data_IF_909116782733
#
_entry.id   IF_909116782733
#
_cell.length_a   1.000
_cell.length_b   1.000
_cell.length_c   1.000
_cell.angle_alpha   90.00
_cell.angle_beta   90.00
_cell.angle_gamma   90.00
#
_symmetry.space_group_name_H-M   'P 1'
#
loop_
_entity.id
_entity.type
_entity.pdbx_description
1 polymer ?
#
# COMPACT_ATOMS: atom_id res chain seq x y z
N UNK A 1 20.89 -3.42 -7.07
CA UNK A 1 20.34 -4.72 -6.31
C UNK A 1 18.59 -4.16 -6.77
N UNK A 2 18.13 -5.57 -7.33
CA UNK A 2 16.40 -5.45 -7.33
C UNK A 2 15.82 -5.63 -5.76
N UNK A 3 15.03 -4.51 -5.45
CA UNK A 3 14.11 -4.83 -3.86
C UNK A 3 13.85 -6.19 -3.97
N UNK A 4 13.64 -6.60 -2.93
CA UNK A 4 12.66 -7.77 -2.59
C UNK A 4 11.62 -7.81 -2.70
N UNK A 5 11.09 -8.76 -3.11
CA UNK A 5 9.36 -8.39 -3.24
C UNK A 5 9.08 -8.53 -2.34
N UNK A 6 9.34 -9.97 -1.09
CA UNK A 6 8.59 -9.99 -0.32
C UNK A 6 7.34 -11.01 -0.65
N UNK A 7 6.54 -11.21 0.24
CA UNK A 7 5.50 -12.01 0.29
C UNK A 7 4.12 -11.34 -0.06
N UNK A 8 4.07 -9.48 0.29
CA UNK A 8 2.89 -8.79 -0.19
C UNK A 8 2.91 -8.43 -1.09
N UNK A 9 4.35 -8.04 -1.30
CA UNK A 9 4.40 -7.14 -2.66
C UNK A 9 4.44 -8.22 -3.84
N UNK A 10 4.54 -9.27 -3.88
CA UNK A 10 4.39 -10.34 -5.10
C UNK A 10 2.85 -10.27 -4.96
N UNK A 11 2.11 -10.01 -4.09
CA UNK A 11 0.76 -10.24 -4.30
C UNK A 11 0.03 -8.86 -5.40
N UNK A 12 0.72 -7.65 -4.85
CA UNK A 12 0.54 -6.83 -5.74
C UNK A 12 1.14 -6.31 -7.05
N UNK A 13 1.98 -7.08 -7.33
CA UNK A 13 3.00 -7.18 -8.40
C UNK A 13 2.27 -8.29 -9.49
N UNK A 14 1.29 -8.93 -8.90
CA UNK A 14 0.73 -10.27 -9.40
C UNK A 14 -0.44 -9.90 -9.78
N UNK A 15 -1.21 -8.81 -8.74
CA UNK A 15 -1.98 -8.25 -9.19
C UNK A 15 -1.73 -7.13 -10.65
N UNK A 16 -1.06 -6.49 -10.44
CA UNK A 16 -0.53 -5.73 -11.36
C UNK A 16 -0.02 -5.83 -12.80
N UNK A 17 0.56 -7.55 -13.38
CA UNK A 17 0.12 -8.13 -14.22
C UNK A 17 -0.64 -8.25 -14.69
N UNK A 18 -1.77 -8.28 -14.31
CA UNK A 18 -3.01 -8.67 -14.56
C UNK A 18 -3.96 -7.42 -15.20
N UNK A 19 -2.67 -6.61 -15.38
CA UNK A 19 -3.43 -5.31 -16.14
C UNK A 19 -4.12 -4.15 -15.58
N UNK A 20 -4.43 -4.48 -14.06
CA UNK A 20 -5.13 -3.40 -13.11
C UNK A 20 -4.03 -3.15 -11.56
N UNK A 21 -4.70 -2.32 -11.22
CA UNK A 21 -4.59 -1.62 -9.72
C UNK A 21 -4.37 -2.24 -8.85
N UNK A 22 -3.92 -3.12 -7.96
CA UNK A 22 -4.20 -3.93 -6.06
C UNK A 22 -5.04 -2.49 -5.99
N UNK A 23 -5.76 -3.24 -4.90
CA UNK A 23 -6.62 -2.61 -3.80
C UNK A 23 -6.30 -3.15 -2.49
N UNK A 24 -5.80 -2.31 -1.74
CA UNK A 24 -5.93 -2.24 -0.32
C UNK A 24 -6.84 -1.50 0.52
N UNK A 25 -7.02 -2.63 1.36
CA UNK A 25 -8.15 -2.05 2.72
C UNK A 25 -7.27 -1.87 4.30
N UNK A 26 -7.92 -0.79 4.58
CA UNK A 26 -7.35 -0.54 6.70
C UNK A 26 -8.84 -0.86 6.87
N UNK A 27 -8.91 -1.67 7.95
CA UNK A 27 -9.45 -1.26 9.21
C UNK A 27 -9.22 -1.28 10.53
N UNK A 28 -9.26 -0.32 11.69
CA UNK A 28 -9.00 -0.96 12.69
C UNK A 28 -9.52 -2.17 13.23
N UNK A 29 -8.59 -3.36 13.83
CA UNK A 29 -9.13 -4.27 14.83
C UNK A 29 -9.53 -3.86 16.18
N UNK A 30 -10.50 -4.36 16.67
CA UNK A 30 -11.31 -4.39 17.89
C UNK A 30 -12.93 -3.05 17.81
N UNK A 31 -12.74 -2.72 16.61
CA UNK A 31 -13.80 -1.19 16.39
C UNK A 31 -15.02 -2.01 15.72
N UNK A 32 -16.47 -1.71 15.90
CA UNK A 32 -16.70 -1.28 17.09
C UNK A 32 -16.01 -2.25 18.41
N UNK A 33 -16.41 -3.82 18.42
CA UNK A 33 -15.74 -4.61 19.12
C UNK A 33 -15.15 -5.61 18.59
N UNK A 34 -14.26 -6.64 19.24
CA UNK A 34 -13.67 -7.22 18.33
C UNK A 34 -14.30 -8.25 17.71
N UNK A 35 -15.69 -9.16 17.85
CA UNK A 35 -16.59 -9.44 17.21
C UNK A 35 -16.89 -9.04 15.91
N UNK A 36 -17.47 -7.76 16.12
CA UNK A 36 -17.64 -6.62 14.58
C UNK A 36 -16.57 -6.63 13.84
N UNK A 37 -15.06 -6.28 14.21
CA UNK A 37 -14.52 -5.40 13.86
C UNK A 37 -13.53 -6.91 13.18
N UNK A 38 -13.52 -8.53 13.49
CA UNK A 38 -13.14 -9.48 12.85
C UNK A 38 -14.03 -9.79 11.74
N UNK A 39 -15.69 -9.38 11.83
CA UNK A 39 -16.39 -9.75 10.56
C UNK A 39 -16.46 -8.90 9.62
N UNK A 40 -16.13 -7.44 9.62
CA UNK A 40 -15.52 -6.46 9.23
C UNK A 40 -14.43 -6.37 8.22
N UNK A 41 -13.36 -7.24 8.99
CA UNK A 41 -12.04 -7.26 8.60
C UNK A 41 -12.42 -8.43 7.37
N UNK A 42 -13.00 -9.70 7.40
CA UNK A 42 -13.08 -10.77 6.37
C UNK A 42 -13.68 -9.96 5.30
N UNK A 43 -15.14 -8.80 5.99
CA UNK A 43 -15.79 -8.53 4.55
C UNK A 43 -15.08 -7.64 3.60
N UNK A 44 -14.48 -7.17 4.26
CA UNK A 44 -12.87 -6.37 3.13
C UNK A 44 -12.21 -7.31 1.72
N UNK A 45 -12.45 -8.35 2.38
CA UNK A 45 -11.97 -9.36 1.21
C UNK A 45 -13.16 -10.24 0.02
N UNK A 46 -14.23 -9.56 -0.23
CA UNK A 46 -15.49 -9.82 -0.56
C UNK A 46 -15.70 -11.05 -0.01
N UNK A 47 -17.17 -11.45 -0.75
CA UNK A 47 -17.65 -12.87 -0.59
C UNK A 47 -17.70 -14.10 -2.02
N UNK A 48 -17.18 -13.76 -2.67
CA UNK A 48 -17.29 -14.77 -3.82
C UNK A 48 -18.05 -14.17 -5.35
N UNK A 49 -18.99 -13.40 -4.63
CA UNK A 49 -19.79 -12.74 -5.91
C UNK A 49 -19.66 -11.71 -6.08
N UNK A 50 -18.66 -10.58 -5.15
CA UNK A 50 -18.54 -9.45 -5.12
C UNK A 50 -17.17 -9.20 -5.02
N UNK A 51 -16.61 -8.75 -5.35
CA UNK A 51 -14.95 -7.97 -5.47
C UNK A 51 -14.63 -7.53 -4.02
N UNK A 52 -13.65 -7.78 -3.30
CA UNK A 52 -13.11 -7.06 -2.01
C UNK A 52 -11.70 -6.56 -2.72
N UNK A 53 -11.30 -6.23 -1.88
CA UNK A 53 -9.30 -5.88 -1.90
C UNK A 53 -8.65 -6.85 -2.07
N UNK A 54 -7.32 -6.76 -2.22
CA UNK A 54 -6.30 -7.60 -3.12
C UNK A 54 -5.39 -7.77 -1.34
N UNK A 55 -5.08 -6.83 -1.04
CA UNK A 55 -4.59 -6.93 0.28
C UNK A 55 -5.38 -6.12 1.86
N UNK A 56 -5.28 -6.43 2.72
CA UNK A 56 -6.06 -6.08 3.80
C UNK A 56 -4.90 -5.64 5.04
N UNK A 57 -5.28 -4.12 5.39
CA UNK A 57 -3.91 -3.86 6.34
C UNK A 57 -4.62 -3.92 7.74
N UNK A 58 -4.67 -4.99 8.74
CA UNK A 58 -5.28 -4.57 9.79
C UNK A 58 -4.42 -3.67 10.66
N UNK A 59 -4.93 -2.61 10.99
CA UNK A 59 -4.74 -1.75 12.05
C UNK A 59 -5.13 -1.64 13.30
N UNK A 60 -3.87 -1.58 14.13
CA UNK A 60 -3.60 -2.09 15.59
C UNK A 60 -4.21 -0.43 16.10
N UNK A 61 -5.12 -0.18 17.11
CA UNK A 61 -5.48 1.00 17.77
C UNK A 61 -4.06 1.17 18.55
N UNK A 62 -4.14 2.73 18.98
CA UNK A 62 -2.67 3.19 18.96
C UNK A 62 -3.36 4.52 20.14
N UNK A 63 -3.13 4.76 21.33
CA UNK A 63 -3.40 6.28 22.26
C UNK A 63 -2.98 7.27 21.77
N UNK A 64 -1.83 7.10 21.17
CA UNK A 64 -0.99 8.49 20.78
C UNK A 64 -0.86 8.64 19.55
N UNK A 65 -1.43 8.70 18.31
CA UNK A 65 -1.11 8.47 16.91
C UNK A 65 -0.63 9.65 16.84
N UNK A 66 0.22 9.59 15.94
CA UNK A 66 0.98 10.54 15.04
C UNK A 66 0.56 11.06 13.41
N UNK A 67 0.11 10.06 12.90
CA UNK A 67 -0.40 9.71 11.34
C UNK A 67 -1.42 9.20 10.96
N UNK A 68 -2.71 9.11 11.69
CA UNK A 68 -4.28 9.01 11.93
C UNK A 68 -4.65 9.86 11.88
N UNK A 69 -5.49 9.89 10.26
CA UNK A 69 -6.59 11.03 10.87
C UNK A 69 -7.56 10.82 11.84
N UNK A 70 -8.57 11.86 12.07
CA UNK A 70 -9.60 11.99 12.87
C UNK A 70 -10.49 11.16 12.71
N UNK A 71 -11.24 10.30 11.85
CA UNK A 71 -11.81 8.97 11.64
C UNK A 71 -10.85 8.39 12.31
N UNK A 72 -9.98 7.55 11.70
CA UNK A 72 -9.15 6.69 12.30
C UNK A 72 -9.10 7.08 13.55
N UNK A 73 -8.41 7.83 14.37
CA UNK A 73 -8.32 7.99 15.81
C UNK A 73 -9.46 8.00 16.42
N UNK A 74 -10.58 7.99 15.70
CA UNK A 74 -12.07 8.26 16.26
C UNK A 74 -12.19 6.57 16.79
N UNK A 75 -12.15 6.03 15.75
CA UNK A 75 -12.32 4.33 15.68
C UNK A 75 -11.32 3.65 17.00
N UNK A 76 -10.33 4.22 16.78
CA UNK A 76 -9.07 3.80 17.36
C UNK A 76 -9.32 4.05 19.32
N UNK A 77 -9.82 5.19 19.74
CA UNK A 77 -10.19 5.83 20.95
C UNK A 77 -11.24 4.74 21.28
N UNK A 78 -12.50 4.31 20.64
CA UNK A 78 -13.75 4.06 20.66
C UNK A 78 -13.24 2.06 21.06
N UNK A 79 -12.23 1.67 20.10
CA UNK A 79 -11.55 0.41 20.37
C UNK A 79 -11.06 -0.02 21.48
N UNK A 80 -9.83 1.16 21.81
CA UNK A 80 -8.76 0.80 23.44
C UNK A 80 -10.31 1.17 24.38
N UNK A 81 -10.87 2.43 25.03
CA UNK A 81 -11.59 1.95 25.35
C UNK A 81 -12.85 1.15 25.81
N UNK A 82 -12.76 0.66 25.13
CA UNK A 82 -13.57 -0.87 24.99
C UNK A 82 -12.84 -2.28 24.88
N UNK A 83 -11.29 -1.93 25.22
CA UNK A 83 -10.53 -3.49 25.82
C UNK A 83 -9.52 -4.04 25.09
N UNK A 84 -9.18 -3.26 23.39
CA UNK A 84 -8.95 -3.80 22.48
C UNK A 84 -7.30 -4.55 22.96
N UNK A 85 -6.62 -5.03 22.72
CA UNK A 85 -4.96 -5.67 23.17
C UNK A 85 -4.44 -5.99 21.88
N UNK A 86 -3.32 -5.86 21.95
CA UNK A 86 -2.17 -6.16 20.80
C UNK A 86 -2.72 -7.72 20.66
N UNK A 87 -2.47 -8.88 21.27
CA UNK A 87 -2.86 -10.11 20.90
C UNK A 87 -4.48 -9.94 19.61
N UNK A 88 -5.21 -9.20 19.91
CA UNK A 88 -6.34 -9.14 19.09
C UNK A 88 -6.33 -8.62 17.65
N UNK A 89 -4.63 -8.59 17.15
CA UNK A 89 -4.46 -7.96 16.25
C UNK A 89 -4.40 -9.42 15.17
N UNK A 90 -3.72 -10.14 16.03
CA UNK A 90 -3.28 -11.97 15.49
C UNK A 90 -4.91 -12.03 14.97
N UNK A 91 -5.88 -11.87 16.32
CA UNK A 91 -6.95 -13.01 15.86
C UNK A 91 -7.65 -12.02 14.43
N UNK A 92 -7.32 -10.75 14.27
CA UNK A 92 -7.92 -9.82 13.09
C UNK A 92 -6.98 -10.32 11.88
N UNK A 93 -5.74 -10.55 11.71
CA UNK A 93 -4.88 -11.37 11.11
C UNK A 93 -5.49 -12.75 10.48
N UNK A 94 -5.43 -13.63 11.54
CA UNK A 94 -6.05 -15.27 10.89
C UNK A 94 -7.16 -15.07 11.06
N UNK A 95 -8.58 -14.11 10.98
CA UNK A 95 -9.75 -13.97 10.27
C UNK A 95 -9.52 -13.79 8.67
N UNK A 96 -8.58 -12.84 8.81
CA UNK A 96 -8.47 -12.17 7.06
C UNK A 96 -8.31 -13.24 6.84
N UNK A 97 -6.95 -13.88 6.88
CA UNK A 97 -5.77 -15.48 6.25
C UNK A 97 -6.94 -16.21 5.90
N UNK A 98 -7.70 -17.07 6.97
CA UNK A 98 -8.26 -17.94 7.03
C UNK A 98 -9.65 -17.92 6.06
N UNK A 99 -9.73 -16.91 5.45
CA UNK A 99 -10.95 -16.29 4.53
C UNK A 99 -10.74 -16.60 3.27
N UNK A 100 -8.81 -16.39 3.07
CA UNK A 100 -8.52 -16.46 1.79
C UNK A 100 -7.55 -15.13 1.08
N UNK A 101 -7.66 -14.04 2.18
CA UNK A 101 -7.28 -12.56 1.80
C UNK A 101 -5.81 -12.52 2.25
N UNK A 102 -4.89 -12.01 1.85
CA UNK A 102 -3.52 -11.94 2.27
C UNK A 102 -3.77 -10.60 3.28
N UNK A 103 -2.57 -10.26 4.29
CA UNK A 103 -3.03 -9.62 5.41
C UNK A 103 -2.06 -9.17 5.40
N UNK A 104 -1.69 -7.68 5.93
CA UNK A 104 -0.23 -7.02 6.62
C UNK A 104 -0.84 -6.27 7.98
N UNK A 105 -0.02 -6.15 8.81
CA UNK A 105 -0.43 -5.10 10.39
C UNK A 105 -0.05 -3.56 10.00
N UNK A 106 -0.70 -3.11 10.32
CA UNK A 106 -0.33 -1.40 10.66
C UNK A 106 0.14 -0.91 11.77
N UNK A 107 1.00 -0.90 12.60
CA UNK A 107 1.30 -0.32 14.06
C UNK A 107 2.04 0.56 14.45
N UNK A 108 1.96 1.76 15.68
CA UNK A 108 3.17 2.27 15.71
C UNK A 108 4.49 1.17 16.58
N UNK A 109 5.47 1.31 16.51
CA UNK A 109 6.55 0.49 16.40
C UNK A 109 6.69 0.58 18.69
N UNK A 110 6.42 1.31 19.63
CA UNK A 110 5.94 0.96 20.79
C UNK A 110 5.58 -0.19 21.17
N UNK A 111 4.59 -0.51 19.95
CA UNK A 111 3.53 -1.54 20.44
C UNK A 111 4.22 -2.80 20.08
N UNK A 112 5.18 -3.18 19.51
CA UNK A 112 5.62 -4.21 19.24
C UNK A 112 7.01 -4.21 20.17
N UNK A 113 7.80 -3.29 20.39
CA UNK A 113 8.88 -3.24 21.45
C UNK A 113 8.33 -3.41 22.79
N UNK A 114 7.07 -3.58 23.13
CA UNK A 114 6.74 -3.52 24.38
C UNK A 114 5.80 -5.16 24.39
N UNK A 115 5.48 -5.90 23.05
CA UNK A 115 5.26 -7.03 23.32
C UNK A 115 6.35 -7.78 22.94
N UNK A 116 7.37 -7.30 22.52
CA UNK A 116 8.94 -8.43 22.05
C UNK A 116 8.98 -8.25 20.86
N UNK A 117 9.97 -7.73 20.13
CA UNK A 117 10.19 -7.92 18.77
C UNK A 117 9.67 -9.71 18.16
N UNK A 118 10.62 -10.24 18.99
CA UNK A 118 10.48 -11.98 18.37
C UNK A 118 9.18 -11.97 18.38
N UNK A 119 8.62 -12.78 19.49
CA UNK A 119 7.39 -12.76 19.95
C UNK A 119 6.41 -12.25 19.32
N UNK A 120 6.31 -10.66 18.71
CA UNK A 120 5.21 -10.12 17.92
C UNK A 120 5.68 -10.72 16.01
N UNK A 121 6.77 -10.77 15.91
CA UNK A 121 7.44 -11.23 14.55
C UNK A 121 6.64 -12.79 14.45
N UNK A 122 6.89 -13.73 15.56
CA UNK A 122 6.52 -15.18 15.42
C UNK A 122 4.79 -15.20 15.50
N UNK A 123 4.02 -14.60 16.20
CA UNK A 123 2.80 -14.33 16.22
C UNK A 123 2.23 -13.68 15.06
N UNK A 124 2.78 -13.13 14.57
CA UNK A 124 1.86 -12.73 13.38
C UNK A 124 2.47 -13.49 12.39
N UNK A 125 3.63 -14.05 12.30
CA UNK A 125 3.78 -15.10 11.27
C UNK A 125 2.96 -16.23 11.47
N UNK A 126 2.66 -16.81 12.66
CA UNK A 126 1.95 -17.86 12.91
C UNK A 126 0.16 -17.48 12.81
N UNK A 127 -0.39 -16.65 12.65
CA UNK A 127 -1.48 -15.94 12.04
C UNK A 127 -1.78 -15.63 10.52
N UNK A 128 -0.58 -16.23 10.29
CA UNK A 128 -0.90 -15.99 8.30
C UNK A 128 -0.13 -14.62 8.09
N UNK A 129 0.20 -13.72 8.96
CA UNK A 129 0.36 -12.10 8.24
C UNK A 129 1.85 -12.19 7.54
N UNK A 130 1.62 -11.18 6.52
CA UNK A 130 3.07 -11.57 5.44
C UNK A 130 4.21 -10.23 6.09
N UNK A 131 3.64 -9.06 6.73
CA UNK A 131 4.58 -8.13 7.26
C UNK A 131 3.93 -6.98 8.15
N UNK A 132 5.03 -6.25 8.57
CA UNK A 132 4.20 -4.82 9.07
C UNK A 132 4.23 -3.77 8.26
N UNK A 133 3.48 -2.64 8.38
CA UNK A 133 3.88 -1.25 7.93
C UNK A 133 4.05 -0.57 9.55
N UNK A 134 5.16 0.02 9.10
CA UNK A 134 5.11 0.85 10.31
C UNK A 134 5.33 2.04 10.25
N UNK A 135 4.82 3.61 10.56
CA UNK A 135 4.60 4.72 10.33
C UNK A 135 5.65 5.26 11.34
N UNK A 136 6.02 4.90 11.87
CA UNK A 136 7.24 6.02 12.98
C UNK A 136 8.77 5.18 13.31
N UNK A 137 8.66 4.27 12.52
CA UNK A 137 10.21 3.47 12.49
C UNK A 137 10.59 3.83 11.18
N UNK A 138 11.86 4.28 11.25
CA UNK A 138 12.89 4.44 10.30
C UNK A 138 13.82 3.57 10.09
N UNK A 139 14.00 2.94 8.48
CA UNK A 139 15.31 1.77 8.36
C UNK A 139 16.70 2.13 9.33
N UNK A 140 16.91 3.44 9.46
CA UNK A 140 18.42 3.47 10.54
C UNK A 140 17.94 3.19 11.94
N UNK A 141 16.98 2.72 12.51
CA UNK A 141 16.66 2.45 13.79
C UNK A 141 15.94 1.15 13.86
N UNK A 142 16.30 -0.13 12.63
CA UNK A 142 14.82 -1.21 11.95
C UNK A 142 16.06 -2.47 12.30
N UNK A 143 17.09 -2.31 12.97
CA UNK A 143 17.68 -3.37 13.06
C UNK A 143 17.52 -4.58 13.85
N UNK A 144 16.61 -4.44 15.08
CA UNK A 144 15.79 -5.81 15.48
C UNK A 144 15.06 -5.69 14.82
N UNK A 145 13.79 -5.29 14.15
CA UNK A 145 12.91 -5.26 13.01
C UNK A 145 13.39 -6.47 11.96
N UNK A 146 14.78 -5.67 11.15
CA UNK A 146 14.84 -5.88 10.02
C UNK A 146 15.53 -8.12 10.61
N UNK A 147 16.37 -7.99 11.78
CA UNK A 147 16.94 -9.27 11.94
C UNK A 147 15.10 -10.48 12.72
N UNK A 148 14.10 -9.70 12.99
CA UNK A 148 13.50 -10.75 13.60
C UNK A 148 11.73 -10.97 12.44
N UNK A 149 12.18 -10.03 11.37
CA UNK A 149 11.68 -10.46 10.35
C UNK A 149 12.23 -10.88 9.04
N UNK A 150 13.29 -11.21 9.34
CA UNK A 150 14.10 -11.99 8.18
C UNK A 150 13.69 -13.67 8.86
N UNK A 151 14.30 -13.36 10.28
CA UNK A 151 14.20 -15.22 10.87
C UNK A 151 12.56 -15.58 10.49
N UNK A 152 11.59 -14.98 10.36
CA UNK A 152 10.13 -15.19 10.35
C UNK A 152 9.80 -15.31 8.75
N UNK A 153 10.42 -14.55 8.12
CA UNK A 153 9.68 -14.50 6.93
C UNK A 153 8.99 -13.09 6.51
N UNK A 154 8.77 -12.45 7.02
CA UNK A 154 7.70 -11.30 7.20
C UNK A 154 8.49 -9.87 6.20
N UNK A 155 7.56 -8.95 5.97
CA UNK A 155 7.58 -8.13 4.96
C UNK A 155 7.67 -7.26 6.06
N UNK A 156 9.15 -5.99 5.72
CA UNK A 156 9.27 -4.60 5.94
C UNK A 156 8.84 -3.32 5.04
N UNK A 157 7.36 -2.62 5.47
CA UNK A 157 6.96 -2.00 4.82
C UNK A 157 7.05 -0.35 5.74
N UNK A 158 8.44 0.30 4.79
CA UNK A 158 8.67 1.22 5.35
C UNK A 158 7.50 2.68 4.94
N UNK A 159 7.70 3.69 5.10
CA UNK A 159 6.96 4.84 4.59
C UNK A 159 7.40 6.00 4.20
N UNK A 160 7.32 6.90 3.39
CA UNK A 160 8.07 7.80 2.44
C UNK A 160 6.99 8.59 2.08
N UNK A 161 7.47 9.82 2.76
CA UNK A 161 6.90 11.39 2.32
C UNK A 161 7.56 12.52 1.27
N UNK A 162 7.01 13.46 0.94
CA UNK A 162 7.12 14.37 0.01
C UNK A 162 8.22 15.11 0.08
N UNK A 163 8.19 15.12 2.06
CA UNK A 163 9.65 15.94 2.92
C UNK A 163 10.73 14.75 2.47
N UNK A 164 10.51 13.82 2.36
CA UNK A 164 12.32 12.83 2.11
C UNK A 164 12.94 13.33 1.26
N UNK A 165 13.97 13.60 1.88
CA UNK A 165 15.59 13.80 0.47
C UNK A 165 15.35 12.73 -0.54
N UNK A 166 15.83 12.92 -1.05
CA UNK A 166 16.20 12.33 -2.40
C UNK A 166 17.31 10.82 -1.72
N UNK A 167 18.22 10.74 -1.26
CA UNK A 167 19.40 10.14 -0.47
C UNK A 167 18.61 9.23 0.71
N UNK A 168 17.68 9.96 1.65
CA UNK A 168 16.65 8.78 2.03
C UNK A 168 15.57 8.20 2.14
N UNK A 169 14.52 8.42 1.02
CA UNK A 169 13.92 7.79 -0.77
C UNK A 169 14.47 6.79 -0.95
N UNK A 170 15.63 6.50 -1.14
CA UNK A 170 16.76 5.42 -1.90
C UNK A 170 16.60 4.18 -0.55
N UNK A 171 17.31 5.28 -0.02
CA UNK A 171 18.10 3.94 1.52
C UNK A 171 16.41 3.47 2.25
N UNK A 172 15.38 4.14 2.32
CA UNK A 172 14.11 3.86 2.76
C UNK A 172 13.56 3.07 1.60
N UNK A 173 13.38 2.95 0.34
CA UNK A 173 13.14 2.13 -0.25
C UNK A 173 13.88 0.75 -0.83
N UNK A 174 15.25 1.01 -0.40
CA UNK A 174 16.23 -0.05 -0.43
C UNK A 174 16.00 -1.19 0.93
N UNK A 175 15.60 -0.90 2.14
CA UNK A 175 15.68 -1.40 3.30
C UNK A 175 13.92 -2.13 3.43
N UNK A 176 12.65 -1.38 2.86
CA UNK A 176 12.24 -2.10 2.63
C UNK A 176 12.18 -3.89 1.74
N UNK A 177 11.37 -4.63 2.38
CA UNK A 177 11.27 -6.07 1.88
C UNK A 177 9.25 -5.68 1.54
N UNK A 178 9.23 -6.27 0.11
CA UNK A 178 7.62 -6.51 -0.14
C UNK A 178 7.53 -4.85 -0.78
N UNK A 179 7.13 -3.55 -0.58
CA UNK A 179 6.42 -2.55 -0.86
C UNK A 179 7.24 -1.73 -0.49
N UNK A 180 6.68 -0.30 -0.70
CA UNK A 180 6.98 0.99 -0.25
C UNK A 180 5.64 1.78 -0.21
N UNK A 181 4.99 2.27 0.87
CA UNK A 181 3.80 3.03 1.58
C UNK A 181 4.42 4.35 1.30
N UNK A 182 3.92 5.38 -0.42
CA UNK A 182 4.15 6.58 -0.49
C UNK A 182 2.73 7.53 0.17
N UNK A 183 2.89 7.73 1.39
CA UNK A 183 2.32 9.19 2.11
C UNK A 183 1.88 10.49 1.12
N UNK A 184 1.22 10.70 0.86
CA UNK A 184 0.68 11.96 -0.19
C UNK A 184 0.52 13.30 0.81
N UNK A 185 0.56 13.72 1.90
CA UNK A 185 0.12 14.08 2.93
C UNK A 185 0.88 14.40 4.07
N UNK A 186 1.69 15.42 4.12
CA UNK A 186 2.65 16.12 5.60
C UNK A 186 1.60 16.33 6.14
N UNK A 187 1.33 15.08 7.17
CA UNK A 187 0.12 15.49 8.03
C UNK A 187 -1.04 14.78 8.60
N UNK A 188 -2.21 14.90 9.00
CA UNK A 188 -3.10 14.25 9.48
C UNK A 188 -4.09 13.34 8.12
N UNK A 189 -3.99 12.10 7.92
CA UNK A 189 -5.02 11.90 6.71
C UNK A 189 -6.24 12.22 6.98
N UNK A 190 -7.14 12.54 5.83
CA UNK A 190 -8.58 13.12 6.01
C UNK A 190 -8.98 12.97 4.18
N UNK A 191 -10.38 12.32 4.50
CA UNK A 191 -10.95 12.75 2.95
C UNK A 191 -10.57 14.01 1.74
N UNK A 192 -10.64 13.73 0.86
CA UNK A 192 -10.22 15.31 0.10
C UNK A 192 -10.99 15.13 -0.77
N UNK A 193 -11.46 16.26 -2.13
CA UNK A 193 -12.17 16.29 -3.07
C UNK A 193 -11.35 16.05 -4.73
N UNK A 194 -10.21 16.35 -4.45
CA UNK A 194 -9.03 16.28 -5.44
C UNK A 194 -7.98 15.46 -5.27
N UNK A 195 -7.42 14.32 -6.13
CA UNK A 195 -5.84 14.08 -6.15
C UNK A 195 -4.94 14.99 -6.17
N UNK A 196 -3.98 15.08 -5.05
CA UNK A 196 -3.11 15.90 -5.03
C UNK A 196 -1.87 15.71 -5.97
N UNK A 197 -1.38 16.98 -6.46
CA UNK A 197 -0.28 16.67 -7.64
C UNK A 197 0.90 16.13 -6.77
N UNK A 198 1.00 15.83 -5.66
CA UNK A 198 2.30 15.70 -4.95
C UNK A 198 2.71 14.23 -4.83
N UNK A 199 1.74 13.19 -4.90
CA UNK A 199 1.58 12.21 -4.94
C UNK A 199 1.70 11.12 -6.49
N UNK A 200 1.98 11.87 -7.40
CA UNK A 200 2.25 11.06 -8.67
C UNK A 200 3.77 11.86 -8.96
N UNK A 201 4.08 13.09 -8.07
CA UNK A 201 5.61 13.24 -8.22
C UNK A 201 6.12 12.52 -6.90
N UNK A 202 6.06 12.16 -6.12
CA UNK A 202 6.34 11.47 -5.03
C UNK A 202 6.63 10.15 -5.61
N UNK A 203 5.85 9.76 -6.39
CA UNK A 203 5.97 8.26 -7.26
C UNK A 203 6.95 8.14 -8.22
N UNK A 204 7.35 8.99 -8.63
CA UNK A 204 8.27 9.51 -9.97
C UNK A 204 9.83 9.58 -9.06
N UNK A 205 9.90 9.80 -8.22
CA UNK A 205 10.79 10.30 -7.39
C UNK A 205 11.58 8.91 -6.58
N UNK A 206 10.42 7.88 -6.63
CA UNK A 206 10.71 6.72 -6.06
C UNK A 206 11.22 5.70 -6.87
N UNK A 207 10.41 5.38 -8.36
CA UNK A 207 10.73 5.13 -9.16
C UNK A 207 11.72 5.79 -10.02
N UNK A 208 12.49 6.22 -10.12
CA UNK A 208 13.69 7.10 -10.02
C UNK A 208 15.13 6.75 -9.63
N UNK A 209 14.63 6.66 -8.16
CA UNK A 209 15.45 6.27 -7.29
C UNK A 209 16.04 4.45 -7.46
N UNK A 210 14.86 4.06 -7.82
CA UNK A 210 14.56 2.50 -7.34
C UNK A 210 13.67 1.82 -8.36
N UNK A 211 14.27 2.25 -9.38
CA UNK A 211 13.17 1.61 -10.76
C UNK A 211 12.10 0.27 -10.76
N UNK A 212 12.35 -0.77 -10.03
CA UNK A 212 11.59 -1.43 -9.64
C UNK A 212 10.75 -1.55 -8.54
N UNK A 213 10.99 -0.62 -7.47
CA UNK A 213 10.11 -0.77 -6.40
C UNK A 213 8.58 -0.99 -6.53
N UNK A 214 7.65 -1.64 -5.73
CA UNK A 214 6.37 -1.53 -5.77
C UNK A 214 5.62 -0.63 -4.94
N UNK A 215 5.44 0.66 -4.92
CA UNK A 215 4.57 1.68 -4.50
C UNK A 215 3.08 1.43 -4.38
N UNK A 216 2.36 1.67 -3.18
CA UNK A 216 1.50 1.72 -2.48
C UNK A 216 1.35 3.52 -2.15
N UNK A 217 -0.43 3.79 -2.75
CA UNK A 217 0.11 4.90 -2.35
C UNK A 217 -1.43 5.16 -1.13
N UNK A 218 -1.64 6.01 0.02
CA UNK A 218 -2.21 6.62 0.72
C UNK A 218 -2.96 8.06 0.18
N UNK A 219 -3.75 8.14 0.10
CA UNK A 219 -4.51 9.76 -0.60
C UNK A 219 -5.31 10.11 0.16
N UNK A 220 -6.52 9.35 0.94
CA UNK A 220 -7.53 9.60 1.05
C UNK A 220 -8.62 9.70 0.70
N UNK A 221 -8.51 8.36 -0.47
CA UNK A 221 -9.01 8.12 -1.95
C UNK A 221 -10.66 7.55 -0.81
N UNK A 222 -11.75 8.02 -1.56
CA UNK A 222 -13.42 7.60 -0.83
C UNK A 222 -14.28 7.23 -1.79
N UNK A 223 -13.94 6.66 -3.14
CA UNK A 223 -14.78 5.94 -4.12
C UNK A 223 -14.21 5.46 -5.28
N UNK A 224 -14.70 4.91 -6.14
CA UNK A 224 -13.97 4.42 -7.08
C UNK A 224 -13.19 4.79 -8.32
N UNK A 225 -13.39 5.75 -8.47
CA UNK A 225 -13.26 6.61 -9.72
C UNK A 225 -11.71 7.32 -8.76
N UNK A 226 -11.78 7.97 -7.99
CA UNK A 226 -10.30 8.54 -7.27
C UNK A 226 -9.44 7.38 -7.21
N UNK A 227 -9.94 5.70 -6.64
CA UNK A 227 -8.94 4.57 -6.83
C UNK A 227 -8.32 4.26 -8.30
N UNK A 228 -9.47 4.60 -9.29
CA UNK A 228 -9.04 4.61 -10.75
C UNK A 228 -7.79 5.15 -10.90
N UNK A 229 -8.18 6.55 -10.33
CA UNK A 229 -7.13 7.91 -10.85
C UNK A 229 -5.68 7.01 -10.00
N UNK A 230 -5.25 7.03 -9.01
CA UNK A 230 -4.18 6.53 -8.10
C UNK A 230 -3.64 5.30 -8.90
N UNK A 231 -4.31 4.24 -9.40
CA UNK A 231 -3.52 3.35 -9.61
C UNK A 231 -3.12 3.42 -11.27
N UNK A 232 -3.32 4.67 -11.94
CA UNK A 232 -2.73 5.16 -12.84
C UNK A 232 -1.43 5.27 -13.09
N UNK A 233 -0.60 5.92 -11.89
CA UNK A 233 0.49 6.35 -11.78
C UNK A 233 1.35 5.30 -10.25
N UNK A 234 0.61 4.87 -9.63
CA UNK A 234 0.62 3.96 -8.48
C UNK A 234 0.76 2.32 -8.86
N UNK A 235 1.18 1.34 -7.97
CA UNK A 235 0.86 0.17 -7.90
C UNK A 235 -0.09 -0.02 -7.08
N UNK A 236 -0.11 0.44 -5.90
CA UNK A 236 -1.66 0.24 -5.19
C UNK A 236 -2.30 1.24 -4.77
N UNK A 237 -3.53 1.59 -4.54
CA UNK A 237 -4.31 2.33 -3.79
C UNK A 237 -4.30 2.04 -2.35
N UNK A 238 -4.33 2.60 -1.65
CA UNK A 238 -4.43 2.02 0.23
C UNK A 238 -6.18 3.00 0.85
N UNK A 239 -6.44 2.36 1.04
CA UNK A 239 -7.93 3.02 1.34
C UNK A 239 -8.16 2.66 3.09
N UNK A 240 -8.52 3.71 3.42
CA UNK A 240 -8.62 3.88 5.58
C UNK A 240 -9.54 4.29 5.94
N UNK A 241 -9.67 5.98 6.12
CA UNK A 241 -10.52 6.78 6.53
C UNK A 241 -12.30 6.64 5.75
N UNK A 242 -11.97 6.26 4.79
CA UNK A 242 -13.15 6.30 4.11
C UNK A 242 -14.15 4.38 4.90
N UNK A 243 -13.48 3.60 4.59
CA UNK A 243 -13.61 2.61 5.13
C UNK A 243 -14.28 2.55 6.79
N UNK A 244 -13.50 3.39 7.42
CA UNK A 244 -13.91 3.56 8.59
C UNK A 244 -15.04 3.94 9.16
N UNK A 245 -15.20 5.32 8.09
CA UNK A 245 -16.52 6.65 8.05
C UNK A 245 -17.71 5.37 7.77
N UNK A 246 -17.78 4.00 7.33
CA UNK A 246 -18.52 3.53 6.99
C UNK A 246 -19.18 2.75 8.20
N UNK A 247 -18.34 1.94 9.46
CA UNK A 247 -18.42 1.40 10.52
C UNK A 247 -19.07 2.51 11.58
N UNK A 248 -18.43 3.68 11.42
CA UNK A 248 -18.55 4.73 12.34
C UNK A 248 -20.01 5.60 11.46
N UNK A 249 -20.53 5.53 10.92
CA UNK A 249 -21.71 5.66 10.39
C UNK A 249 -22.91 4.55 10.98
N UNK A 250 -22.67 3.37 10.64
CA UNK A 250 -23.21 2.03 11.25
C UNK A 250 -23.65 2.05 12.95
N UNK A 251 -22.47 2.72 13.48
CA UNK A 251 -22.81 2.37 14.88
C UNK A 251 -23.48 4.20 15.22
N UNK A 252 -23.02 5.22 14.48
CA UNK A 252 -23.95 6.54 14.56
C UNK A 252 -25.67 6.03 14.67
N UNK A 253 -25.88 5.17 13.63
CA UNK A 253 -27.40 4.80 13.16
C UNK A 253 -27.74 4.04 14.60
N UNK A 254 -26.59 3.89 15.47
CA UNK A 254 -27.43 2.44 16.25
C UNK A 254 -27.12 0.81 15.89
N UNK A 255 -26.82 0.46 14.47
CA UNK A 255 -26.71 -0.28 14.02
C UNK A 255 -25.03 -1.05 13.64
N UNK A 256 -24.02 -0.96 14.49
CA UNK A 256 -22.67 -1.60 14.83
C UNK A 256 -22.28 -2.69 13.87
N UNK A 257 -23.13 -3.98 13.82
CA UNK A 257 -23.40 -4.42 13.14
C UNK A 257 -22.79 -4.79 11.31
N UNK A 258 -24.00 -3.58 11.46
CA UNK A 258 -24.39 -3.22 9.90
C UNK A 258 -23.18 -3.11 8.98
N UNK A 259 -22.97 -4.33 8.17
CA UNK A 259 -21.89 -3.90 6.99
C UNK A 259 -22.39 -3.57 5.59
N UNK A 260 -23.54 -3.03 5.75
CA UNK A 260 -23.70 -3.11 4.05
C UNK A 260 -23.20 -1.79 3.55
N UNK A 261 -22.88 -1.05 3.93
CA UNK A 261 -22.40 0.27 3.68
C UNK A 261 -20.62 0.27 3.25
N UNK A 262 -20.01 -0.60 4.06
CA UNK A 262 -18.82 -1.16 3.88
C UNK A 262 -19.00 -2.13 2.73
N UNK A 263 -19.48 -3.12 2.68
CA UNK A 263 -19.58 -4.14 1.37
C UNK A 263 -19.68 -3.00 -0.07
N UNK A 264 -20.33 -1.74 0.02
CA UNK A 264 -20.90 -1.29 -0.74
C UNK A 264 -19.34 -0.56 -1.80
N UNK A 265 -18.98 0.17 -0.69
CA UNK A 265 -18.01 0.90 -0.68
C UNK A 265 -16.76 -0.02 -1.13
N UNK A 266 -16.24 -1.06 -0.78
CA UNK A 266 -15.34 -2.06 -1.36
C UNK A 266 -15.82 -2.65 -2.34
N UNK A 267 -16.86 -3.00 -3.05
CA UNK A 267 -17.04 -3.23 -4.03
C UNK A 267 -17.16 -1.90 -5.07
N UNK A 268 -17.52 -0.48 -4.97
CA UNK A 268 -17.16 0.55 -5.99
C UNK A 268 -15.81 0.72 -5.93
N UNK A 269 -14.98 0.64 -5.13
CA UNK A 269 -13.45 0.86 -5.25
C UNK A 269 -13.00 -0.10 -5.73
N UNK A 270 -13.53 -1.70 -5.68
CA UNK A 270 -12.91 -2.85 -6.36
C UNK A 270 -12.69 -2.63 -7.67
N UNK A 271 -14.39 -2.03 -7.88
CA UNK A 271 -14.73 -1.58 -9.79
C UNK A 271 -14.16 -0.57 -10.32
N UNK A 272 -13.64 0.69 -9.52
CA UNK A 272 -12.69 1.47 -9.69
C UNK A 272 -11.22 0.95 -10.06
N UNK A 273 -10.33 0.64 -9.36
CA UNK A 273 -9.00 -0.42 -9.45
C UNK A 273 -9.53 -1.17 -10.91
N UNK A 274 -10.28 -1.90 -11.00
CA UNK A 274 -10.26 -2.85 -12.42
C UNK A 274 -10.59 -2.22 -13.81
N UNK A 275 -10.60 -0.81 -13.30
CA UNK A 275 -11.13 0.15 -14.83
C UNK A 275 -9.82 -0.24 -15.50
N UNK A 276 -9.62 -0.42 -16.70
CA UNK A 276 -7.86 -0.80 -17.40
C UNK A 276 -7.95 0.62 -17.32
N UNK A 277 -6.41 0.74 -17.08
CA UNK A 277 -5.76 2.28 -17.08
C UNK A 277 -4.76 1.92 -18.36
N UNK A 278 -5.67 2.61 -19.40
CA UNK A 278 -4.99 3.02 -20.92
C UNK A 278 -4.14 3.45 -20.75
N UNK A 279 -2.19 2.94 -20.20
CA UNK A 279 -1.63 3.51 -20.57
C UNK A 279 -0.09 2.73 -20.30
N UNK A 280 0.63 2.22 -20.46
CA UNK A 280 1.27 1.17 -19.41
C UNK A 280 2.35 2.00 -18.92
N UNK A 281 2.53 1.76 -17.80
CA UNK A 281 3.55 2.34 -16.68
C UNK A 281 4.83 1.86 -17.36
N UNK A 282 5.48 0.78 -17.82
CA UNK A 282 6.93 0.31 -17.83
C UNK A 282 7.26 1.26 -19.08
N UNK A 283 7.87 2.03 -18.43
CA UNK A 283 9.07 2.48 -19.08
C UNK A 283 10.06 1.86 -20.14
N UNK A 284 9.63 0.75 -20.70
CA UNK A 284 9.94 -0.20 -21.55
C UNK A 284 10.92 0.40 -22.87
N UNK A 285 11.42 1.56 -22.81
CA UNK A 285 12.53 2.34 -23.74
C UNK A 285 12.65 1.07 -24.93
N UNK A 286 11.28 1.23 -26.07
CA UNK A 286 11.80 0.40 -27.35
C UNK A 286 13.28 1.11 -28.10
N UNK A 287 14.16 0.22 -28.23
CA UNK A 287 15.71 0.24 -29.21
C UNK A 287 15.08 -0.41 -29.88
N UNK A 288 14.15 -0.09 -30.44
CA UNK A 288 14.41 -0.86 -31.99
C UNK A 288 15.16 0.30 -32.79
N UNK A 289 16.41 -0.56 -33.09
CA UNK A 289 17.39 -0.63 -34.33
C UNK A 289 16.90 0.06 -35.48
N UNK A 290 16.99 1.79 -36.25
CA UNK A 290 17.12 1.72 -37.49
C UNK A 290 18.45 1.90 -38.06
N UNK A 291 18.89 0.41 -38.38
CA UNK A 291 19.65 0.22 -39.63
C UNK A 291 18.97 -0.30 -40.30
N UNK A 292 18.63 0.64 -41.42
CA UNK A 292 18.69 0.20 -43.09
C UNK A 292 19.40 0.98 -44.03
N UNK A 293 20.16 0.21 -44.25
CA UNK A 293 21.03 1.09 -45.68
C UNK A 293 20.37 0.77 -46.75
N UNK A 294 20.80 1.96 -47.91
CA UNK A 294 20.23 1.98 -49.15
C UNK A 294 21.74 2.34 -49.71
N UNK A 295 22.25 1.29 -50.21
CA UNK A 295 23.46 1.73 -51.55
C UNK A 295 23.12 1.71 -52.92
N UNK A 296 22.95 2.66 -53.59
CA UNK A 296 23.12 2.55 -55.25
C UNK A 296 23.55 4.23 -55.14
N UNK A 297 24.57 4.18 -55.95
CA UNK A 297 25.32 3.88 -57.32
C UNK A 297 25.43 5.02 -58.10
N UNK A 298 26.52 5.60 -58.73
CA UNK A 298 27.53 6.28 -59.74
C UNK A 298 27.40 7.42 -59.74
N UNK A 299 28.48 8.03 -59.38
CA UNK A 299 29.66 8.12 -60.92
C UNK A 299 29.91 9.68 -61.60
N UNK A 300 30.75 9.67 -61.98
CA UNK A 300 31.32 11.08 -62.89
C UNK A 300 30.88 12.49 -62.00
N UNK A 301 32.38 13.40 -61.51
CA UNK A 301 33.28 13.31 -62.63
C UNK A 301 34.36 14.42 -62.72
N UNK A 302 35.53 14.95 -62.58
CA UNK A 302 36.51 15.85 -63.32
C UNK A 302 36.26 17.12 -62.62
N UNK A 303 37.38 17.17 -62.17
CA UNK A 303 38.89 18.63 -62.91
C UNK A 303 38.56 19.61 -62.13
N UNK A 304 39.71 19.86 -61.61
CA UNK A 304 40.74 20.92 -61.48
C UNK A 304 41.14 21.90 -60.61
N UNK A 305 41.45 22.13 -59.68
CA UNK A 305 42.96 23.27 -60.05
C UNK A 305 42.86 24.40 -59.10
N UNK A 306 43.82 24.76 -58.07
CA UNK A 306 44.83 25.81 -58.13
C UNK A 306 44.59 26.88 -56.68
N UNK A 307 44.97 26.97 -55.84
CA UNK A 307 46.09 27.56 -55.60
C UNK A 307 45.45 29.08 -54.82
N UNK A 308 46.64 29.14 -53.96
CA UNK A 308 48.05 29.68 -53.39
C UNK A 308 47.50 29.39 -51.67
#
# INVERSE_FOLDING_TARGET
>A
MSPDLGRSGRVIADVRSSGRGALVGYLPVGYPDVPVSLAALRALGGDGESPGVDLVVVGMPYSDPVMDGVTVQRAGTRALARGVRTRDVFAGVEAVTAAGTPAVVMTYWNLVEHYGIDAFARDLAGAGGLGIITPDLTPDEADAWVAASDAHGLDRIFLVSPSSTDLRLASTVQACRGWVYATSVMGVTGARTSTSSVAPALVQRVREAVPEAIVGVGLGVSDGAQAAEVTRFAHAVIVGSALVSTLLAAEDAGRPEDLTGLRALVADLAAGVRTPTGGSVDGSADRTDAVSGDRTGTNRGTTRLVGT
#
